data_IF_087634718049
#
_entry.id   IF_087634718049
#
_cell.length_a   1.000
_cell.length_b   1.000
_cell.length_c   1.000
_cell.angle_alpha   90.00
_cell.angle_beta   90.00
_cell.angle_gamma   90.00
#
_symmetry.space_group_name_H-M   'P 1'
#
loop_
_entity.id
_entity.type
_entity.pdbx_description
1 polymer ?
#
# COMPACT_ATOMS: atom_id res chain seq x y z
N UNK A 1 16.50 45.21 -26.48
CA UNK A 1 16.81 45.32 -27.48
C UNK A 1 16.26 46.47 -27.99
N UNK A 2 14.82 46.68 -27.91
CA UNK A 2 13.97 47.63 -28.02
C UNK A 2 14.16 48.48 -27.49
N UNK A 3 14.03 49.02 -25.96
CA UNK A 3 14.29 50.34 -25.26
C UNK A 3 15.33 50.67 -25.62
N UNK A 4 16.11 50.12 -25.73
CA UNK A 4 17.89 50.86 -25.74
C UNK A 4 18.12 52.00 -27.49
N UNK A 5 17.36 51.47 -28.30
CA UNK A 5 17.02 52.39 -29.85
C UNK A 5 16.32 53.72 -29.26
N UNK A 6 15.03 53.25 -28.46
CA UNK A 6 14.08 54.50 -28.35
C UNK A 6 14.99 55.54 -27.34
N UNK A 7 15.75 55.38 -26.73
CA UNK A 7 17.10 56.11 -25.95
C UNK A 7 17.96 56.89 -27.07
N UNK A 8 18.16 56.34 -27.72
CA UNK A 8 18.96 57.37 -28.81
C UNK A 8 18.25 58.14 -29.27
N UNK A 9 17.04 58.13 -29.43
CA UNK A 9 16.17 58.91 -30.25
C UNK A 9 15.84 59.97 -29.77
N UNK A 10 16.04 60.60 -28.56
CA UNK A 10 15.65 61.78 -27.66
C UNK A 10 13.96 61.20 -27.26
N UNK A 11 14.27 60.15 -27.21
CA UNK A 11 12.45 60.31 -26.84
C UNK A 11 12.98 60.14 -24.85
N UNK A 12 12.53 60.94 -23.88
CA UNK A 12 12.03 60.52 -22.55
C UNK A 12 11.41 59.48 -22.18
N UNK A 13 11.78 58.47 -21.41
CA UNK A 13 11.16 57.39 -21.35
C UNK A 13 10.76 57.99 -19.82
N UNK A 14 9.42 57.65 -19.30
CA UNK A 14 9.06 57.87 -18.45
C UNK A 14 9.30 56.94 -17.38
N UNK A 15 10.36 56.89 -16.49
CA UNK A 15 10.26 55.67 -15.45
C UNK A 15 9.04 55.88 -14.66
N UNK A 16 8.54 54.50 -15.45
CA UNK A 16 7.80 53.73 -13.97
C UNK A 16 8.02 53.80 -13.14
N UNK A 17 7.49 54.28 -11.84
CA UNK A 17 7.85 54.01 -10.34
C UNK A 17 8.41 52.38 -10.37
N UNK A 18 9.70 52.63 -9.60
CA UNK A 18 9.97 51.05 -9.12
C UNK A 18 8.63 50.17 -8.57
N UNK A 19 8.01 49.03 -9.72
CA UNK A 19 7.59 48.27 -8.98
C UNK A 19 8.57 47.73 -8.16
N UNK A 20 8.66 47.43 -6.77
CA UNK A 20 9.48 47.39 -5.99
C UNK A 20 9.46 45.35 -6.00
N UNK A 21 11.27 45.59 -6.52
CA UNK A 21 11.21 44.22 -6.47
C UNK A 21 11.11 43.17 -5.47
N UNK A 22 9.50 42.79 -5.45
CA UNK A 22 9.08 41.62 -4.27
C UNK A 22 10.02 40.96 -4.74
N UNK A 23 11.25 40.61 -3.80
CA UNK A 23 11.62 39.15 -3.60
C UNK A 23 10.73 38.26 -4.05
N UNK A 24 10.53 37.37 -5.41
CA UNK A 24 9.32 36.73 -4.60
C UNK A 24 9.92 35.64 -4.26
N UNK A 25 8.70 35.72 -2.88
CA UNK A 25 8.98 34.81 -1.67
C UNK A 25 8.68 33.76 -2.29
N UNK A 26 9.62 33.19 -2.02
CA UNK A 26 10.17 31.53 -2.44
C UNK A 26 8.77 31.12 -2.09
N UNK A 27 7.88 30.29 -1.76
CA UNK A 27 7.24 28.98 -1.43
C UNK A 27 8.13 28.28 -0.77
N UNK A 28 8.25 27.98 0.64
CA UNK A 28 8.27 27.54 1.62
C UNK A 28 7.75 25.81 1.07
N UNK A 29 6.43 25.82 0.89
CA UNK A 29 6.17 24.72 0.15
C UNK A 29 6.39 24.25 -1.06
N UNK A 30 7.04 22.60 -1.00
CA UNK A 30 7.17 21.89 -2.35
C UNK A 30 6.11 22.41 -3.14
N UNK A 31 6.78 22.69 -4.80
CA UNK A 31 5.96 23.08 -5.44
C UNK A 31 5.64 21.86 -6.22
N UNK A 32 5.70 20.90 -5.92
CA UNK A 32 5.27 19.16 -6.49
C UNK A 32 5.94 18.20 -5.16
N UNK A 33 4.56 17.68 -5.03
CA UNK A 33 4.43 16.64 -4.25
C UNK A 33 3.46 15.47 -4.63
N UNK A 34 4.17 14.00 -5.05
CA UNK A 34 3.33 13.17 -5.19
C UNK A 34 3.73 11.54 -5.01
N UNK A 35 2.18 10.52 -4.71
CA UNK A 35 2.28 9.47 -3.89
C UNK A 35 1.51 8.42 -4.47
N UNK A 36 2.37 7.27 -4.91
CA UNK A 36 1.89 6.03 -5.08
C UNK A 36 2.05 5.04 -4.07
N UNK A 37 0.84 4.22 -4.10
CA UNK A 37 0.98 2.65 -3.12
C UNK A 37 0.58 1.61 -4.54
N UNK A 38 1.36 0.43 -3.97
CA UNK A 38 1.07 -0.67 -4.13
C UNK A 38 -0.37 -0.89 -3.00
N UNK A 39 -1.28 -2.40 -4.27
CA UNK A 39 -1.91 -3.17 -3.33
C UNK A 39 -1.14 -3.86 -2.13
N UNK A 40 -1.52 -3.79 -1.02
CA UNK A 40 -0.83 -5.06 0.03
C UNK A 40 -1.30 -6.04 -0.69
N UNK A 41 -0.18 -7.37 -0.74
CA UNK A 41 -0.68 -8.99 -1.10
C UNK A 41 -0.95 -9.34 0.26
N UNK A 42 -1.01 -10.67 0.25
CA UNK A 42 -1.52 -12.16 1.38
C UNK A 42 -0.34 -12.04 2.46
N UNK A 43 1.10 -11.79 2.07
CA UNK A 43 2.12 -11.71 2.70
C UNK A 43 2.45 -10.36 3.48
N UNK A 44 1.13 -9.32 3.42
CA UNK A 44 1.34 -8.09 3.84
C UNK A 44 2.63 -6.98 3.39
N UNK A 45 3.23 -7.47 2.32
CA UNK A 45 4.16 -6.38 1.34
C UNK A 45 3.46 -5.14 0.72
N UNK A 46 3.28 -4.52 0.62
CA UNK A 46 3.10 -3.39 -0.14
C UNK A 46 4.46 -2.25 -0.46
N UNK A 47 4.66 -1.56 -1.96
CA UNK A 47 5.46 -0.61 -2.13
C UNK A 47 5.03 0.39 -2.37
N UNK A 48 5.74 1.79 -1.66
CA UNK A 48 5.36 3.05 -1.53
C UNK A 48 6.67 3.86 -2.38
N UNK A 49 6.19 4.89 -3.02
CA UNK A 49 7.12 5.93 -4.08
C UNK A 49 6.26 6.93 -3.32
N UNK A 50 6.90 7.75 -2.78
CA UNK A 50 6.99 9.11 -2.71
C UNK A 50 7.87 10.61 -3.05
N UNK A 51 7.63 11.15 -3.99
CA UNK A 51 8.22 12.57 -4.79
C UNK A 51 7.99 13.68 -4.19
N UNK A 52 8.91 14.46 -3.78
CA UNK A 52 8.55 16.05 -3.89
C UNK A 52 9.78 16.52 -4.81
N UNK A 53 8.90 18.04 -4.37
CA UNK A 53 10.34 18.95 -5.21
C UNK A 53 11.51 19.33 -4.00
N UNK A 54 12.33 19.49 -4.38
CA UNK A 54 13.81 19.96 -3.25
C UNK A 54 14.08 21.08 -4.20
N UNK A 55 13.77 22.46 -2.84
CA UNK A 55 14.55 23.82 -3.06
C UNK A 55 15.73 23.92 -3.03
N UNK A 56 16.71 24.81 -3.76
CA UNK A 56 16.60 25.13 -5.14
C UNK A 56 16.77 24.13 -6.42
N UNK A 57 16.74 23.23 -6.51
CA UNK A 57 16.90 22.24 -7.49
C UNK A 57 16.66 21.10 -7.20
N UNK A 58 15.71 20.14 -8.07
CA UNK A 58 16.25 18.44 -7.97
C UNK A 58 14.20 18.53 -7.74
N UNK A 59 13.89 16.94 -7.91
CA UNK A 59 13.06 15.95 -7.26
C UNK A 59 13.62 15.36 -6.62
N UNK A 60 13.25 14.72 -4.96
CA UNK A 60 13.83 13.69 -4.34
C UNK A 60 12.62 13.22 -4.22
N UNK A 61 12.71 11.61 -4.73
CA UNK A 61 12.03 9.79 -4.55
C UNK A 61 12.40 9.37 -3.60
N UNK A 62 11.79 8.95 -2.76
CA UNK A 62 12.07 8.04 -2.14
C UNK A 62 10.57 6.55 -2.29
N UNK A 63 11.46 5.35 -2.35
CA UNK A 63 10.89 4.25 -2.47
C UNK A 63 11.04 3.83 -0.93
N UNK A 64 9.75 2.74 -0.51
CA UNK A 64 9.68 2.10 0.53
C UNK A 64 9.28 0.84 0.15
N UNK A 65 9.47 -0.66 0.77
CA UNK A 65 8.54 -1.90 0.66
C UNK A 65 8.31 -1.92 1.99
N UNK A 66 6.85 -1.62 2.18
CA UNK A 66 6.59 -1.75 3.72
C UNK A 66 6.21 -3.44 3.99
N UNK A 67 5.92 -3.75 5.43
CA UNK A 67 5.16 -5.44 5.35
C UNK A 67 4.51 -4.96 6.66
N UNK A 68 3.70 -5.41 6.85
CA UNK A 68 2.58 -5.36 7.86
C UNK A 68 3.21 -6.54 8.89
N UNK A 69 3.56 -6.09 9.86
CA UNK A 69 4.16 -6.68 11.03
C UNK A 69 5.75 -6.74 11.55
N UNK A 70 5.79 -6.19 10.36
CA UNK A 70 7.47 -5.84 10.28
C UNK A 70 7.91 -4.53 9.79
N UNK A 71 7.11 -3.67 9.67
CA UNK A 71 7.32 -2.43 9.29
C UNK A 71 8.04 -2.12 7.99
N UNK A 72 9.09 -0.95 8.12
CA UNK A 72 9.71 -0.60 6.86
C UNK A 72 10.99 -1.60 6.50
N UNK A 73 10.69 -2.41 5.07
CA UNK A 73 11.71 -3.73 5.19
C UNK A 73 12.82 -3.28 4.13
N UNK A 74 12.55 -2.08 3.32
CA UNK A 74 13.52 -1.55 2.43
C UNK A 74 13.51 -0.57 2.23
N UNK A 75 14.31 0.88 1.92
CA UNK A 75 14.05 2.14 1.80
C UNK A 75 15.69 2.43 0.91
N UNK A 76 14.85 3.13 -0.11
CA UNK A 76 15.88 4.16 -1.08
C UNK A 76 15.50 5.39 -0.95
N UNK A 77 16.47 6.39 -0.65
CA UNK A 77 15.77 7.53 -1.84
C UNK A 77 16.89 7.83 -3.02
N UNK A 78 16.44 8.86 -3.55
CA UNK A 78 17.31 9.02 -5.03
C UNK A 78 16.59 10.72 -5.24
N UNK A 79 17.78 11.38 -5.62
CA UNK A 79 17.40 12.53 -6.14
C UNK A 79 17.68 13.01 -7.93
N UNK A 80 16.05 13.09 -8.37
CA UNK A 80 16.20 12.98 -9.83
C UNK A 80 16.07 14.21 -10.45
N UNK A 81 15.83 13.92 -12.17
CA UNK A 81 15.38 15.12 -12.50
C UNK A 81 13.66 15.20 -12.89
N UNK A 82 13.16 16.42 -13.31
CA UNK A 82 11.97 16.08 -13.53
C UNK A 82 11.07 14.80 -14.54
N UNK A 83 12.01 14.75 -15.92
CA UNK A 83 11.73 13.93 -16.60
C UNK A 83 12.41 12.86 -16.20
N UNK A 84 13.22 12.29 -15.03
CA UNK A 84 13.33 11.06 -14.70
C UNK A 84 12.23 10.56 -13.65
N UNK A 85 11.75 11.37 -12.89
CA UNK A 85 10.96 11.18 -12.02
C UNK A 85 9.71 10.85 -13.17
N UNK A 86 9.42 11.09 -14.32
CA UNK A 86 7.74 11.18 -14.79
C UNK A 86 8.35 10.02 -15.30
N UNK A 87 9.50 9.37 -16.18
CA UNK A 87 9.50 7.90 -16.45
C UNK A 87 9.24 7.27 -15.54
N UNK A 88 9.58 7.40 -13.94
CA UNK A 88 9.48 6.40 -13.36
C UNK A 88 7.84 6.26 -12.89
N UNK A 89 7.27 7.02 -12.69
CA UNK A 89 5.74 6.86 -12.26
C UNK A 89 4.97 6.30 -13.62
N UNK A 90 5.42 7.08 -14.73
CA UNK A 90 4.87 6.39 -16.38
C UNK A 90 5.00 4.39 -16.12
N UNK A 91 6.51 4.37 -15.89
CA UNK A 91 6.77 2.47 -15.72
C UNK A 91 6.15 1.77 -14.63
N UNK A 92 5.74 2.92 -13.35
CA UNK A 92 4.65 2.38 -12.10
C UNK A 92 3.36 2.13 -12.79
N UNK A 93 2.73 2.67 -13.67
CA UNK A 93 1.56 2.69 -14.36
C UNK A 93 1.06 1.81 -15.03
N UNK A 94 2.26 1.56 -16.12
CA UNK A 94 2.50 0.13 -17.15
C UNK A 94 2.44 -0.89 -16.61
N UNK A 95 3.08 -1.11 -15.50
CA UNK A 95 3.13 -2.59 -15.03
C UNK A 95 2.09 -3.43 -14.80
N UNK A 96 1.82 -4.63 -15.60
CA UNK A 96 0.37 -5.14 -15.64
C UNK A 96 0.45 -6.30 -14.47
N UNK A 97 1.39 -6.44 -13.68
CA UNK A 97 1.86 -7.13 -12.66
C UNK A 97 1.15 -6.37 -11.52
N UNK A 98 1.82 -5.12 -11.27
CA UNK A 98 2.01 -4.29 -10.00
C UNK A 98 0.25 -3.34 -10.10
N UNK A 99 -0.64 -3.73 -9.32
CA UNK A 99 -1.83 -2.81 -9.08
C UNK A 99 -1.03 -2.02 -7.80
N UNK A 100 -1.27 -0.60 -8.41
CA UNK A 100 -1.24 0.53 -8.13
C UNK A 100 -1.97 1.69 -8.10
N UNK A 101 -1.92 2.60 -7.17
CA UNK A 101 -2.99 4.18 -7.43
C UNK A 101 -2.22 5.14 -6.25
N UNK A 102 -2.41 6.30 -6.97
CA UNK A 102 -2.03 7.39 -6.18
C UNK A 102 -2.76 8.14 -5.22
N UNK A 103 -2.02 8.31 -4.68
CA UNK A 103 -2.68 8.54 -2.68
C UNK A 103 -2.50 9.77 -2.33
N UNK A 104 -3.33 10.41 -1.39
CA UNK A 104 -2.96 11.67 -0.46
C UNK A 104 -1.61 11.25 0.13
N UNK A 105 -0.53 12.26 -0.15
CA UNK A 105 0.54 12.60 0.63
C UNK A 105 0.68 12.33 2.07
N UNK A 106 -0.49 12.67 2.69
CA UNK A 106 -0.58 12.52 4.23
C UNK A 106 -0.59 11.42 4.29
N UNK A 107 -1.74 10.32 3.63
CA UNK A 107 -1.52 9.00 3.51
C UNK A 107 -0.63 8.31 3.70
N UNK A 108 0.66 8.43 2.26
CA UNK A 108 1.62 7.90 2.51
C UNK A 108 2.55 7.93 3.31
N UNK A 109 2.72 9.59 3.58
CA UNK A 109 3.41 9.86 5.80
C UNK A 109 2.67 8.76 6.29
N UNK A 110 1.43 8.49 6.45
CA UNK A 110 1.27 7.54 7.81
C UNK A 110 1.04 6.62 7.59
N UNK A 111 1.51 5.74 6.65
CA UNK A 111 2.45 4.42 6.15
C UNK A 111 3.57 4.03 6.34
N UNK A 112 4.44 5.29 6.52
CA UNK A 112 5.96 5.27 6.61
C UNK A 112 5.68 5.56 8.14
N UNK A 113 4.87 6.08 9.00
CA UNK A 113 4.76 6.78 10.16
C UNK A 113 4.14 5.39 11.34
N UNK A 114 3.42 4.55 10.55
CA UNK A 114 2.90 2.83 11.02
C UNK A 114 3.87 2.05 10.58
N UNK A 115 4.56 2.20 9.95
CA UNK A 115 5.53 1.21 9.16
C UNK A 115 7.19 1.30 10.43
N UNK A 116 7.16 1.94 10.22
CA UNK A 116 8.59 2.81 11.89
C UNK A 116 7.89 2.02 13.06
N UNK A 117 6.53 2.77 13.73
CA UNK A 117 6.06 2.02 14.81
C UNK A 117 6.18 0.54 14.84
N UNK A 118 5.97 -0.10 14.15
CA UNK A 118 6.50 -1.84 13.64
C UNK A 118 7.83 -2.44 13.79
N UNK A 119 8.43 -1.33 13.03
CA UNK A 119 10.03 -1.40 13.02
C UNK A 119 10.95 -1.47 14.62
N UNK A 120 10.36 0.06 15.32
CA UNK A 120 10.73 0.36 16.81
C UNK A 120 10.11 -1.10 18.19
N UNK A 121 8.69 -1.56 17.87
CA UNK A 121 8.09 -2.57 18.46
C UNK A 121 8.67 -3.95 18.39
N UNK A 122 9.05 -4.24 17.51
CA UNK A 122 9.17 -5.39 16.18
C UNK A 122 10.98 -5.90 16.37
N UNK A 123 11.38 -7.12 15.97
CA UNK A 123 13.22 -7.16 15.56
C UNK A 123 13.22 -6.30 14.26
N UNK A 124 12.93 -6.11 13.53
CA UNK A 124 13.03 -5.59 12.21
C UNK A 124 13.61 -4.35 12.04
N UNK A 125 15.15 -3.91 12.13
CA UNK A 125 15.96 -2.65 12.38
C UNK A 125 15.57 -1.85 11.11
N UNK A 126 15.20 -0.61 11.42
CA UNK A 126 14.92 0.42 10.27
C UNK A 126 15.84 0.60 9.38
N UNK A 127 15.72 0.49 8.14
CA UNK A 127 16.49 0.61 6.98
C UNK A 127 17.48 1.83 6.88
N UNK A 128 18.84 1.96 6.61
CA UNK A 128 19.79 2.56 6.51
C UNK A 128 19.15 3.92 5.43
N UNK A 129 19.68 5.26 5.89
CA UNK A 129 18.51 6.37 4.74
C UNK A 129 16.97 6.99 5.46
N UNK A 130 16.63 5.98 5.89
CA UNK A 130 15.00 6.34 6.44
C UNK A 130 15.12 7.47 7.24
N UNK A 131 16.20 7.64 8.83
CA UNK A 131 15.87 8.81 9.43
C UNK A 131 16.41 10.28 9.06
N UNK A 132 16.79 9.84 7.92
CA UNK A 132 17.53 11.53 7.31
C UNK A 132 16.59 11.89 6.35
N UNK A 133 15.97 10.84 5.45
CA UNK A 133 14.28 11.00 4.75
C UNK A 133 13.81 11.73 5.83
N UNK A 134 13.32 11.20 6.66
CA UNK A 134 12.28 11.59 7.66
C UNK A 134 12.34 12.76 7.44
N UNK A 135 13.51 13.61 8.24
CA UNK A 135 13.29 14.46 8.43
C UNK A 135 13.04 15.64 7.16
N UNK A 136 13.15 15.02 5.75
CA UNK A 136 12.53 15.91 4.83
C UNK A 136 11.47 15.55 4.20
N UNK A 137 10.44 14.73 4.81
CA UNK A 137 9.21 14.02 4.65
C UNK A 137 8.14 14.57 5.34
N UNK A 138 9.02 15.24 6.76
CA UNK A 138 7.90 15.25 7.90
C UNK A 138 7.11 16.63 7.10
N UNK A 139 7.62 17.99 6.58
CA UNK A 139 6.82 18.88 6.77
C UNK A 139 5.87 18.25 5.67
N UNK A 140 5.52 17.24 5.20
CA UNK A 140 4.26 16.57 4.18
C UNK A 140 3.39 16.02 5.11
N UNK A 141 3.30 16.13 6.50
CA UNK A 141 2.55 15.30 7.47
C UNK A 141 1.95 16.23 7.04
N UNK A 142 0.24 15.17 7.21
CA UNK A 142 -1.04 15.92 7.57
C UNK A 142 -1.43 15.54 8.41
N UNK A 143 -1.01 15.09 9.79
CA UNK A 143 -1.66 15.03 11.19
C UNK A 143 -3.10 14.96 11.57
N UNK A 144 -3.39 16.28 11.10
CA UNK A 144 -5.28 16.09 11.44
C UNK A 144 -5.96 15.36 10.18
N UNK A 145 -5.36 14.83 9.21
CA UNK A 145 -6.40 14.65 8.03
C UNK A 145 -6.19 12.98 8.67
N UNK A 146 -4.59 12.82 8.78
CA UNK A 146 -4.40 11.23 8.73
C UNK A 146 -3.39 11.38 10.42
N UNK A 147 -4.44 10.89 11.33
CA UNK A 147 -3.67 10.50 12.43
C UNK A 147 -3.24 9.15 12.85
N UNK A 148 -1.75 9.37 12.92
CA UNK A 148 -1.40 7.98 13.48
C UNK A 148 -2.03 7.15 14.38
N UNK A 149 -3.06 7.57 15.53
CA UNK A 149 -3.62 6.97 16.45
C UNK A 149 -4.57 6.87 16.25
N UNK A 150 -4.85 5.20 16.49
CA UNK A 150 -6.79 5.56 16.22
C UNK A 150 -6.63 3.78 15.32
N UNK A 151 -7.92 4.20 14.74
CA UNK A 151 -8.06 3.15 13.61
C UNK A 151 -7.58 3.39 12.59
N UNK A 152 -7.51 2.62 11.24
CA UNK A 152 -7.20 2.93 9.82
C UNK A 152 -7.93 3.75 9.13
N UNK A 153 -7.38 4.70 8.39
CA UNK A 153 -7.64 6.25 7.94
C UNK A 153 -8.96 5.72 6.56
N UNK A 154 -9.35 4.43 6.13
CA UNK A 154 -10.23 3.76 5.89
C UNK A 154 -11.49 3.30 6.58
N UNK A 155 -11.37 3.54 7.57
CA UNK A 155 -12.54 3.43 8.70
C UNK A 155 -13.15 4.35 8.83
N UNK A 156 -12.60 5.68 8.94
CA UNK A 156 -13.22 7.07 8.72
C UNK A 156 -14.48 7.38 7.40
N UNK A 157 -14.02 6.78 6.17
CA UNK A 157 -14.36 6.65 5.06
C UNK A 157 -15.10 6.14 4.16
N UNK A 158 -15.05 4.62 4.85
CA UNK A 158 -15.49 3.56 3.96
C UNK A 158 -16.60 2.86 5.25
N UNK A 159 -17.86 2.20 4.75
CA UNK A 159 -18.21 1.88 5.96
C UNK A 159 -18.57 0.24 5.03
N UNK A 160 -18.61 -0.94 6.84
CA UNK A 160 -19.07 -2.16 6.25
C UNK A 160 -20.23 -1.87 5.65
N UNK A 161 -20.23 -3.40 4.84
CA UNK A 161 -21.50 -3.99 4.03
C UNK A 161 -22.74 -4.32 5.39
N UNK A 162 -23.89 -4.15 5.09
CA UNK A 162 -24.50 -4.06 6.32
C UNK A 162 -25.22 -5.58 5.97
N UNK A 163 -25.58 -6.06 7.17
CA UNK A 163 -25.72 -7.91 6.85
C UNK A 163 -26.73 -8.88 6.22
N UNK A 164 -27.53 -7.34 5.95
CA UNK A 164 -28.73 -8.22 5.08
C UNK A 164 -28.53 -7.31 3.02
N UNK A 165 -27.52 -7.02 2.90
CA UNK A 165 -26.89 -6.45 1.76
C UNK A 165 -25.96 -7.59 1.22
N UNK A 166 -25.87 -7.33 -0.13
CA UNK A 166 -25.57 -8.26 -0.64
C UNK A 166 -23.99 -8.42 -1.09
N UNK A 167 -23.16 -9.30 -0.80
CA UNK A 167 -21.39 -9.70 -0.95
C UNK A 167 -21.41 -10.15 -1.96
N UNK A 168 -20.16 -9.88 -1.85
CA UNK A 168 -19.52 -10.27 -3.49
C UNK A 168 -19.26 -11.51 -2.65
N UNK A 169 -19.38 -12.34 -4.08
CA UNK A 169 -18.27 -14.07 -4.18
C UNK A 169 -16.74 -13.51 -3.31
N UNK A 170 -16.12 -14.54 -2.97
CA UNK A 170 -14.88 -14.48 -2.57
C UNK A 170 -14.20 -14.77 -3.94
N UNK A 171 -14.63 -16.17 -4.83
CA UNK A 171 -14.30 -16.27 -5.97
C UNK A 171 -14.12 -15.30 -7.20
N UNK A 172 -14.87 -13.94 -6.82
CA UNK A 172 -14.70 -13.08 -8.05
C UNK A 172 -14.32 -12.15 -7.07
N UNK A 173 -13.74 -12.13 -5.48
CA UNK A 173 -12.76 -10.92 -5.42
C UNK A 173 -11.27 -11.54 -5.31
N UNK A 174 -11.00 -12.60 -5.27
CA UNK A 174 -9.80 -13.50 -6.39
C UNK A 174 -9.21 -13.28 -7.58
N UNK A 175 -10.32 -12.76 -8.62
CA UNK A 175 -10.70 -12.49 -9.62
C UNK A 175 -9.83 -11.17 -10.42
N UNK A 176 -10.06 -10.33 -8.46
CA UNK A 176 -9.67 -9.07 -9.44
C UNK A 176 -7.85 -9.23 -8.90
N UNK A 177 -7.39 -8.40 -9.78
CA UNK A 177 -5.80 -8.29 -9.89
C UNK A 177 -4.96 -7.97 -8.63
N UNK A 178 -5.51 -7.04 -7.71
CA UNK A 178 -4.65 -6.60 -6.15
C UNK A 178 -5.01 -7.96 -5.14
N UNK A 179 -6.04 -9.01 -5.41
CA UNK A 179 -5.81 -10.32 -5.02
C UNK A 179 -5.17 -11.64 -5.56
N UNK A 180 -4.96 -10.95 -6.88
CA UNK A 180 -3.63 -12.37 -7.54
C UNK A 180 -2.35 -13.01 -6.44
N UNK A 181 -2.25 -12.16 -5.33
CA UNK A 181 -1.17 -12.16 -4.86
C UNK A 181 -1.43 -12.53 -3.65
N UNK A 182 -2.98 -13.13 -3.06
CA UNK A 182 -3.30 -12.94 -1.93
C UNK A 182 -3.39 -14.59 -1.37
N UNK A 183 -1.87 -14.83 -1.70
CA UNK A 183 -1.49 -16.50 -0.82
C UNK A 183 -0.96 -16.45 0.31
N UNK A 184 -1.14 -17.37 1.00
CA UNK A 184 -0.44 -17.46 2.90
C UNK A 184 1.35 -17.72 2.30
N UNK A 185 2.00 -17.83 3.58
CA UNK A 185 3.43 -18.00 3.74
C UNK A 185 3.52 -19.45 3.31
N UNK A 186 4.48 -20.06 2.13
CA UNK A 186 4.64 -20.67 2.01
C UNK A 186 5.28 -21.87 3.21
N UNK A 187 5.85 -21.02 4.27
CA UNK A 187 6.48 -22.07 5.35
C UNK A 187 5.50 -22.23 5.88
N UNK A 188 4.08 -21.84 6.36
CA UNK A 188 2.74 -22.22 6.98
C UNK A 188 1.95 -22.96 6.18
N UNK A 189 1.87 -22.92 4.60
CA UNK A 189 0.98 -23.94 3.90
C UNK A 189 1.86 -25.21 3.83
N UNK A 190 3.04 -25.70 3.71
CA UNK A 190 3.88 -26.40 3.53
C UNK A 190 3.58 -28.21 4.13
N UNK A 191 3.56 -27.74 5.39
CA UNK A 191 3.77 -29.07 6.34
C UNK A 191 2.08 -29.88 5.79
N UNK A 192 0.86 -29.12 5.60
CA UNK A 192 0.27 -29.70 5.30
C UNK A 192 0.31 -30.69 3.91
N UNK A 193 0.51 -29.04 2.87
CA UNK A 193 1.15 -30.41 1.66
C UNK A 193 2.02 -31.06 1.21
N UNK A 194 2.87 -31.17 2.43
CA UNK A 194 3.58 -33.05 2.95
C UNK A 194 2.82 -33.96 3.62
N UNK A 195 1.62 -33.82 4.20
CA UNK A 195 0.91 -34.16 4.82
C UNK A 195 -0.15 -35.05 3.60
N UNK A 196 0.04 -34.22 2.56
CA UNK A 196 -0.81 -34.82 1.16
C UNK A 196 -0.32 -35.95 0.33
N UNK A 197 0.81 -35.14 0.22
CA UNK A 197 2.03 -36.35 -0.51
C UNK A 197 2.08 -37.53 -0.24
N UNK A 198 2.43 -37.58 1.73
CA UNK A 198 2.54 -38.73 2.34
C UNK A 198 1.31 -39.59 1.98
N UNK A 199 0.29 -38.99 2.65
CA UNK A 199 -1.34 -40.02 2.52
C UNK A 199 -1.37 -40.64 0.99
N UNK A 200 -0.49 -39.58 -0.01
CA UNK A 200 -1.05 -40.26 -1.29
C UNK A 200 -0.16 -41.39 -2.01
N UNK A 201 1.55 -41.47 -1.64
CA UNK A 201 1.99 -42.56 -1.18
C UNK A 201 1.67 -43.68 -0.62
N UNK A 202 1.04 -43.73 0.71
CA UNK A 202 1.09 -44.52 1.37
C UNK A 202 -0.88 -45.29 1.05
N UNK A 203 -1.40 -45.00 -0.59
CA UNK A 203 -2.69 -44.90 -0.56
C UNK A 203 -2.67 -45.32 -2.12
N UNK A 204 -1.64 -46.45 -2.63
CA UNK A 204 -2.24 -46.68 -3.87
C UNK A 204 -2.82 -46.79 -4.69
N UNK A 205 -4.53 -46.58 -4.34
CA UNK A 205 -6.03 -47.09 -5.17
C UNK A 205 -6.83 -45.41 -4.81
N UNK A 206 -6.38 -44.37 -4.10
CA UNK A 206 -7.14 -43.49 -4.12
C UNK A 206 -7.51 -43.47 -5.76
N UNK A 207 -9.43 -43.00 -6.32
CA UNK A 207 -9.57 -42.30 -7.30
C UNK A 207 -9.18 -40.68 -7.14
N UNK A 208 -9.76 -40.34 -8.73
CA UNK A 208 -9.70 -38.78 -8.70
C UNK A 208 -10.65 -37.80 -7.55
N UNK A 209 -11.81 -38.20 -7.42
CA UNK A 209 -12.66 -37.94 -6.41
C UNK A 209 -12.21 -38.03 -5.26
N UNK A 210 -11.64 -39.07 -4.71
CA UNK A 210 -10.90 -38.85 -3.52
C UNK A 210 -9.98 -38.43 -2.75
N UNK A 211 -9.05 -38.45 -3.78
CA UNK A 211 -8.15 -37.45 -3.74
C UNK A 211 -8.25 -35.67 -3.47
N UNK A 212 -9.88 -35.21 -4.43
CA UNK A 212 -9.97 -33.94 -4.03
C UNK A 212 -10.72 -33.90 -2.64
N UNK A 213 -11.58 -34.94 -2.48
CA UNK A 213 -12.10 -34.63 -0.93
C UNK A 213 -10.97 -34.70 -0.01
N UNK A 214 -9.82 -35.51 -0.31
CA UNK A 214 -8.52 -35.72 1.13
C UNK A 214 -8.25 -34.32 0.76
N UNK A 215 -7.47 -33.56 -0.24
CA UNK A 215 -6.71 -32.58 -0.69
C UNK A 215 -7.90 -31.16 -0.04
N UNK A 216 -8.75 -31.34 -0.20
CA UNK A 216 -10.37 -30.31 0.46
C UNK A 216 -10.11 -30.31 2.16
N UNK A 217 -10.07 -31.72 2.73
CA UNK A 217 -10.15 -31.95 4.03
C UNK A 217 -8.68 -31.33 5.03
N UNK A 218 -7.55 -31.69 3.96
CA UNK A 218 -6.32 -30.93 4.57
C UNK A 218 -6.48 -29.71 4.17
N UNK A 219 -6.47 -29.03 3.65
CA UNK A 219 -6.96 -27.16 3.42
C UNK A 219 -7.60 -27.30 4.72
N UNK A 220 -8.83 -27.65 4.44
CA UNK A 220 -9.62 -27.12 6.08
C UNK A 220 -9.13 -27.20 7.45
N UNK A 221 -8.13 -28.08 7.65
CA UNK A 221 -7.96 -28.84 8.64
C UNK A 221 -6.48 -27.59 8.77
N UNK A 222 -5.88 -27.48 7.53
CA UNK A 222 -4.81 -26.40 7.91
C UNK A 222 -4.76 -25.06 7.57
N UNK A 223 -6.35 -24.46 7.26
CA UNK A 223 -6.94 -23.08 7.62
C UNK A 223 -7.15 -23.19 9.16
N UNK A 224 -7.93 -23.82 9.65
CA UNK A 224 -8.07 -23.99 10.73
C UNK A 224 -7.03 -23.79 12.29
N UNK A 225 -6.12 -24.42 11.64
CA UNK A 225 -4.85 -24.71 12.57
C UNK A 225 -4.35 -22.86 12.42
N UNK A 226 -3.82 -22.73 11.26
CA UNK A 226 -3.01 -21.70 11.08
C UNK A 226 -4.18 -20.26 11.55
N UNK A 227 -5.91 -20.67 11.26
CA UNK A 227 -6.33 -19.45 11.83
C UNK A 227 -6.12 -18.87 13.44
N UNK A 228 -5.99 -20.30 13.89
CA UNK A 228 -5.81 -19.97 15.13
C UNK A 228 -4.78 -18.89 15.65
N UNK A 229 -3.65 -18.30 14.57
CA UNK A 229 -2.77 -17.26 14.78
C UNK A 229 -3.71 -15.49 15.10
N UNK A 230 -3.56 -15.67 16.16
CA UNK A 230 -4.37 -14.27 16.48
C UNK A 230 -3.91 -13.09 15.41
N UNK A 231 -2.32 -13.35 16.05
CA UNK A 231 -1.73 -12.06 15.10
C UNK A 231 -1.68 -12.39 13.87
N UNK A 232 -1.79 -13.44 13.15
CA UNK A 232 -2.12 -13.48 11.79
C UNK A 232 -3.27 -12.66 11.06
N UNK A 233 -4.70 -12.96 11.61
CA UNK A 233 -5.92 -12.76 11.71
C UNK A 233 -5.47 -11.11 11.99
N UNK A 234 -5.14 -10.19 12.66
CA UNK A 234 -4.97 -9.18 12.87
C UNK A 234 -4.06 -8.23 11.74
N UNK A 235 -3.01 -8.94 11.36
CA UNK A 235 -2.23 -8.97 10.29
C UNK A 235 -2.88 -8.33 9.02
N UNK A 236 -4.03 -9.72 8.71
CA UNK A 236 -4.61 -9.92 7.54
C UNK A 236 -6.00 -8.73 7.69
N UNK A 237 -6.65 -8.27 8.71
CA UNK A 237 -7.55 -7.71 8.94
C UNK A 237 -7.13 -6.13 8.36
N UNK A 238 -5.63 -5.52 8.85
CA UNK A 238 -5.01 -4.44 8.57
C UNK A 238 -4.59 -4.63 6.93
N UNK A 239 -4.22 -5.70 6.53
CA UNK A 239 -4.45 -5.83 5.07
C UNK A 239 -5.50 -5.69 4.30
N UNK A 240 -6.65 -5.87 4.46
CA UNK A 240 -7.51 -5.78 3.94
C UNK A 240 -8.14 -4.46 3.89
N UNK A 241 -7.69 -3.47 5.22
CA UNK A 241 -7.70 -2.29 5.67
C UNK A 241 -7.48 -1.33 4.94
N UNK A 242 -5.93 -1.59 4.04
CA UNK A 242 -5.04 -0.85 3.26
C UNK A 242 -5.73 -1.30 1.58
N UNK A 243 -5.67 -2.32 1.55
CA UNK A 243 -6.96 -2.38 0.05
C UNK A 243 -7.91 -1.72 0.15
N UNK A 244 -8.84 -2.14 0.97
CA UNK A 244 -9.83 -1.41 1.23
C UNK A 244 -9.50 0.42 0.72
N UNK A 245 -8.65 1.15 1.52
CA UNK A 245 -8.43 2.87 1.51
C UNK A 245 -7.91 2.82 -0.12
N UNK A 246 -7.02 1.68 -0.81
CA UNK A 246 -6.91 2.23 -2.17
C UNK A 246 -7.75 1.47 -3.21
N UNK A 247 -8.77 0.77 -2.88
CA UNK A 247 -9.69 0.91 -3.62
C UNK A 247 -10.39 1.89 -3.54
N UNK A 248 -11.03 2.68 -2.33
CA UNK A 248 -11.56 3.76 -2.13
C UNK A 248 -11.04 5.19 -2.92
N UNK A 249 -9.56 5.14 -3.34
CA UNK A 249 -8.92 5.68 -4.48
C UNK A 249 -9.07 5.51 -5.35
N UNK A 250 -9.17 4.91 -6.23
CA UNK A 250 -9.81 4.29 -7.70
C UNK A 250 -10.78 4.43 -7.84
N UNK A 251 -11.72 4.88 -7.12
CA UNK A 251 -13.11 4.70 -6.77
C UNK A 251 -13.72 3.42 -6.85
N UNK A 252 -13.72 2.19 -6.89
CA UNK A 252 -14.18 1.55 -6.38
C UNK A 252 -14.69 1.22 -4.95
N UNK A 253 -15.84 2.06 -4.67
CA UNK A 253 -16.95 1.95 -3.91
C UNK A 253 -16.83 0.12 -3.35
N UNK A 254 -17.40 -0.49 -4.17
CA UNK A 254 -18.05 -2.07 -3.88
C UNK A 254 -16.77 -2.94 -3.35
N UNK A 255 -15.77 -2.74 -3.85
CA UNK A 255 -14.58 -3.50 -3.18
C UNK A 255 -13.85 -2.47 -2.32
N UNK A 256 -13.83 -1.69 -1.85
CA UNK A 256 -13.47 -0.69 -1.19
C UNK A 256 -14.02 -1.27 0.35
N UNK A 257 -15.38 -1.59 0.20
CA UNK A 257 -16.63 -1.61 1.27
C UNK A 257 -16.40 -3.46 1.57
N UNK A 258 -15.89 -4.25 0.66
CA UNK A 258 -15.97 -5.78 0.87
C UNK A 258 -14.53 -6.26 1.92
N UNK A 259 -13.82 -5.23 1.50
CA UNK A 259 -12.86 -5.42 1.72
C UNK A 259 -12.54 -4.93 3.63
N UNK A 260 -13.30 -3.74 4.10
CA UNK A 260 -13.63 -3.36 5.06
C UNK A 260 -14.60 -4.55 5.74
N UNK A 261 -15.36 -4.96 4.61
CA UNK A 261 -16.54 -5.93 5.95
C UNK A 261 -15.85 -7.39 6.09
N UNK A 262 -14.75 -7.76 5.12
CA UNK A 262 -13.61 -9.06 5.45
C UNK A 262 -12.80 -8.79 6.26
N UNK A 263 -12.37 -7.33 6.59
CA UNK A 263 -11.28 -7.00 7.83
C UNK A 263 -12.17 -7.16 9.28
N UNK A 264 -13.13 -7.06 9.16
CA UNK A 264 -14.44 -7.07 10.46
C UNK A 264 -14.35 -8.71 10.98
N UNK A 265 -14.76 -9.73 9.49
CA UNK A 265 -14.93 -10.95 9.55
C UNK A 265 -13.84 -11.87 10.21
N UNK A 266 -12.51 -11.24 9.69
CA UNK A 266 -11.07 -12.03 10.00
C UNK A 266 -10.92 -12.03 11.74
N UNK A 267 -11.58 -10.32 11.87
CA UNK A 267 -10.70 -9.82 13.88
C UNK A 267 -11.79 -10.51 14.47
N UNK A 268 -13.20 -10.89 13.74
CA UNK A 268 -14.33 -11.04 14.74
C UNK A 268 -14.90 -12.45 15.07
N UNK A 269 -13.67 -12.72 13.75
CA UNK A 269 -14.13 -14.61 13.42
C UNK A 269 -13.03 -15.36 14.94
N UNK A 270 -13.64 -16.05 15.80
CA UNK A 270 -13.25 -16.87 16.92
C UNK A 270 -12.58 -17.98 16.97
N UNK A 271 -12.61 -18.83 16.26
CA UNK A 271 -11.64 -20.41 16.13
C UNK A 271 -11.87 -20.58 14.23
N UNK A 272 -13.34 -20.34 13.90
CA UNK A 272 -13.58 -21.22 12.52
C UNK A 272 -12.78 -19.77 10.90
N UNK A 273 -12.13 -20.59 10.65
CA UNK A 273 -11.13 -20.01 9.44
C UNK A 273 -12.40 -18.75 8.57
N UNK A 274 -12.31 -17.55 7.92
CA UNK A 274 -13.33 -17.31 7.23
C UNK A 274 -13.30 -17.98 5.55
N UNK A 275 -14.56 -17.79 4.53
CA UNK A 275 -14.29 -17.98 3.53
C UNK A 275 -12.88 -17.59 2.86
N UNK A 276 -12.87 -16.23 3.03
CA UNK A 276 -11.56 -15.70 2.31
C UNK A 276 -9.98 -16.77 2.90
N UNK A 277 -10.14 -16.74 3.90
CA UNK A 277 -8.69 -17.57 4.41
C UNK A 277 -8.95 -18.67 3.94
N UNK A 278 -9.54 -19.32 3.99
CA UNK A 278 -9.81 -20.96 3.28
C UNK A 278 -8.95 -20.90 2.15
N UNK A 279 -9.48 -19.93 0.85
CA UNK A 279 -9.68 -19.93 -0.48
C UNK A 279 -7.77 -19.13 -0.65
N UNK A 280 -7.50 -18.33 0.54
CA UNK A 280 -6.03 -17.93 0.79
C UNK A 280 -4.91 -19.11 0.91
N UNK A 281 -5.48 -20.29 1.80
CA UNK A 281 -4.69 -21.42 1.90
C UNK A 281 -4.60 -22.29 0.28
N UNK A 282 -6.20 -22.23 -0.42
CA UNK A 282 -6.24 -23.16 -0.94
C UNK A 282 -5.28 -22.76 -2.28
N UNK A 283 -4.75 -21.66 -2.52
CA UNK A 283 -4.13 -20.71 -3.49
C UNK A 283 -2.84 -20.71 -3.39
N UNK A 284 -2.20 -21.01 -2.13
CA UNK A 284 -0.71 -21.02 -1.39
C UNK A 284 -0.19 -22.72 -2.46
#
# INVERSE_FOLDING_TARGET
KALFRLKNKGVEIEKLPDAGVHAAQRSTYPDYVHAVVSAVDGRGQMLLWLARSRVPRGRYLVQARLHRGQGIVEFTDAEMSAKELRNVFHQISEMPTLASQEVPVGYAIWLLERAQRENELGEVPLPRGFTHAKLMLDPLAEADAFPLEGAHPVRGIVNSIAKDEKRMEVRTLFAHRPFWSWVMDEDRVAPYFQEFIESMESQVALDDKQKKERLQQIVENGAKEIFQDKKLRERIAGQLEDNGYIFHQAGDESMARECVTLADEVQMAADEPTPLFVEMVQYS
#
